data_IF_314946476135
#
_entry.id   IF_314946476135
#
_cell.length_a   1.000
_cell.length_b   1.000
_cell.length_c   1.000
_cell.angle_alpha   90.00
_cell.angle_beta   90.00
_cell.angle_gamma   90.00
#
_symmetry.space_group_name_H-M   'P 1'
#
loop_
_entity.id
_entity.type
_entity.pdbx_description
1 polymer ?
#
# COMPACT_ATOMS: atom_id res chain seq x y z
N UNK A 1 9.19 -13.24 -12.57
CA UNK A 1 9.69 -13.41 -11.38
C UNK A 1 10.27 -14.86 -10.53
N UNK A 2 11.61 -14.79 -10.78
CA UNK A 2 12.48 -16.00 -10.80
C UNK A 2 12.73 -15.13 -9.15
N UNK A 3 12.42 -16.75 -8.39
CA UNK A 3 13.00 -16.88 -7.07
C UNK A 3 13.93 -17.73 -6.21
N UNK A 4 15.04 -17.85 -6.18
CA UNK A 4 16.05 -19.16 -6.03
C UNK A 4 15.01 -19.82 -4.96
N UNK A 5 15.64 -21.03 -4.30
CA UNK A 5 15.36 -21.30 -3.30
C UNK A 5 15.77 -20.98 -1.99
N UNK A 6 16.95 -20.50 -1.86
CA UNK A 6 17.84 -19.77 -0.96
C UNK A 6 17.14 -18.59 -0.61
N UNK A 7 16.29 -17.80 -0.91
CA UNK A 7 15.90 -16.63 -0.70
C UNK A 7 14.79 -16.35 -0.21
N UNK A 8 15.56 -15.45 0.84
CA UNK A 8 14.14 -15.45 2.27
C UNK A 8 13.01 -14.47 1.63
N UNK A 9 11.62 -15.02 2.79
CA UNK A 9 10.65 -14.62 2.73
C UNK A 9 10.32 -12.99 2.82
N UNK A 10 11.61 -12.56 3.61
CA UNK A 10 11.61 -11.13 3.81
C UNK A 10 11.90 -10.70 2.27
N UNK A 11 13.06 -11.24 1.60
CA UNK A 11 13.27 -10.22 0.19
C UNK A 11 12.27 -10.50 -0.55
N UNK A 12 11.51 -11.44 -0.61
CA UNK A 12 10.45 -11.81 -1.57
C UNK A 12 9.40 -10.64 -1.27
N UNK A 13 9.05 -10.30 0.13
CA UNK A 13 8.51 -9.18 0.40
C UNK A 13 8.55 -8.19 -0.38
N UNK A 14 10.30 -7.97 -0.24
CA UNK A 14 10.80 -6.17 -0.53
C UNK A 14 10.89 -6.71 -2.16
N UNK A 15 10.59 -7.49 -3.26
CA UNK A 15 10.42 -7.52 -4.36
C UNK A 15 9.09 -7.11 -4.70
N UNK A 16 8.40 -8.00 -4.04
CA UNK A 16 6.66 -7.54 -4.20
C UNK A 16 6.24 -6.27 -3.90
N UNK A 17 7.35 -5.83 -2.68
CA UNK A 17 6.79 -4.22 -2.56
C UNK A 17 7.64 -3.42 -3.58
N UNK A 18 8.63 -3.22 -4.19
CA UNK A 18 9.18 -2.94 -5.15
C UNK A 18 8.36 -2.77 -6.94
N UNK A 19 7.55 -3.96 -6.24
CA UNK A 19 6.64 -4.19 -7.97
C UNK A 19 5.38 -4.28 -8.42
N UNK A 20 4.58 -3.95 -6.97
CA UNK A 20 3.41 -3.75 -7.07
C UNK A 20 2.84 -2.50 -5.86
N UNK A 21 4.15 -2.18 -5.35
CA UNK A 21 3.93 -0.68 -4.75
C UNK A 21 3.21 -1.06 -3.34
N UNK A 22 3.25 -2.00 -2.45
CA UNK A 22 2.41 -2.18 -2.00
C UNK A 22 3.57 -2.26 -0.42
N UNK A 23 3.40 -1.47 0.60
CA UNK A 23 4.52 -1.56 1.73
C UNK A 23 4.59 -3.34 2.18
N UNK A 24 5.77 -3.86 2.51
CA UNK A 24 6.06 -5.25 2.95
C UNK A 24 5.47 -5.27 4.35
N UNK A 25 5.11 -4.62 5.33
CA UNK A 25 4.58 -4.40 6.56
C UNK A 25 2.84 -4.90 6.35
N UNK A 26 2.36 -5.00 5.12
CA UNK A 26 0.81 -4.73 4.51
C UNK A 26 0.93 -6.13 4.18
N UNK A 27 2.02 -6.69 3.22
CA UNK A 27 2.31 -7.74 2.54
C UNK A 27 2.13 -8.79 3.93
N UNK A 28 1.26 -10.22 3.22
CA UNK A 28 1.04 -11.30 4.01
C UNK A 28 1.24 -12.52 3.10
N UNK A 29 2.12 -13.35 2.78
CA UNK A 29 2.22 -14.18 1.93
C UNK A 29 1.85 -15.34 2.95
N UNK A 30 1.42 -16.13 1.75
CA UNK A 30 0.12 -17.56 2.17
C UNK A 30 0.49 -18.76 1.08
N UNK A 31 0.80 -19.63 1.66
CA UNK A 31 1.31 -20.99 0.67
C UNK A 31 -0.07 -22.08 1.25
N UNK A 32 -1.15 -22.56 -0.02
CA UNK A 32 -2.31 -23.08 1.19
C UNK A 32 -2.96 -23.16 2.04
N UNK A 33 -3.00 -21.91 2.93
CA UNK A 33 -3.59 -21.74 3.66
C UNK A 33 -2.53 -21.18 4.95
N UNK A 34 -1.44 -21.59 5.05
CA UNK A 34 -0.21 -21.49 5.48
C UNK A 34 0.35 -20.19 5.71
N UNK A 35 0.28 -19.13 6.54
CA UNK A 35 1.55 -17.98 6.06
C UNK A 35 2.85 -18.65 6.22
N UNK A 36 3.60 -17.81 5.50
CA UNK A 36 5.08 -18.01 5.40
C UNK A 36 5.92 -17.08 6.66
N UNK A 37 6.59 -17.35 7.23
CA UNK A 37 7.35 -16.09 8.15
C UNK A 37 9.08 -15.54 7.41
N UNK A 38 8.65 -14.56 7.90
CA UNK A 38 9.69 -13.88 7.32
C UNK A 38 11.53 -14.31 7.75
N UNK A 39 11.51 -15.17 8.92
CA UNK A 39 12.75 -15.46 9.22
C UNK A 39 13.28 -17.12 8.63
N UNK A 40 12.25 -17.41 7.24
CA UNK A 40 12.74 -18.93 6.59
C UNK A 40 12.78 -18.58 5.48
N UNK A 41 13.26 -19.63 5.08
CA UNK A 41 13.33 -19.52 3.27
C UNK A 41 12.76 -20.38 2.67
N UNK A 42 12.73 -19.68 1.30
CA UNK A 42 11.76 -21.14 0.30
C UNK A 42 11.78 -22.36 0.36
N UNK A 43 12.92 -22.73 0.88
CA UNK A 43 13.79 -24.22 0.96
C UNK A 43 13.20 -24.77 2.07
N UNK A 44 13.26 -24.17 3.26
CA UNK A 44 12.39 -24.50 4.31
C UNK A 44 11.01 -24.98 4.45
N UNK A 45 10.34 -24.49 3.34
CA UNK A 45 9.02 -25.13 3.07
C UNK A 45 9.26 -26.28 1.94
N UNK A 46 9.10 -27.18 2.04
CA UNK A 46 9.30 -28.61 1.02
C UNK A 46 8.11 -28.39 -0.05
N UNK A 47 6.93 -27.85 0.38
CA UNK A 47 5.42 -27.61 -0.30
C UNK A 47 6.19 -26.50 -1.52
N UNK A 48 7.15 -25.87 -1.23
CA UNK A 48 7.83 -24.90 -2.45
C UNK A 48 8.82 -25.35 -3.47
N UNK A 49 7.82 -25.94 -4.38
CA UNK A 49 8.40 -26.33 -5.70
C UNK A 49 8.49 -25.23 -7.05
N UNK A 50 8.77 -25.49 -7.86
CA UNK A 50 9.15 -25.37 -8.85
C UNK A 50 7.48 -24.97 -9.93
N UNK A 51 6.88 -23.60 -10.02
CA UNK A 51 5.70 -23.45 -10.21
C UNK A 51 4.83 -23.81 -9.07
N UNK A 52 5.01 -23.64 -8.08
CA UNK A 52 4.19 -23.19 -6.69
C UNK A 52 3.10 -22.00 -6.86
N UNK A 53 2.22 -21.59 -6.83
CA UNK A 53 1.61 -20.40 -6.41
C UNK A 53 1.49 -19.81 -5.38
N UNK A 54 2.10 -18.97 -4.62
CA UNK A 54 1.80 -18.35 -3.48
C UNK A 54 0.96 -17.52 -3.48
N UNK A 55 -0.10 -16.92 -2.62
CA UNK A 55 -1.22 -15.86 -2.41
C UNK A 55 -0.54 -14.91 -1.53
N UNK A 56 -0.87 -13.64 -2.10
CA UNK A 56 -0.65 -12.22 -1.83
C UNK A 56 -1.76 -11.61 -0.94
N UNK A 57 -1.63 -11.60 0.51
CA UNK A 57 -3.20 -10.89 0.85
C UNK A 57 -2.26 -9.61 1.43
N UNK A 58 -3.64 -8.73 0.97
CA UNK A 58 -2.85 -7.27 1.47
C UNK A 58 -3.69 -6.73 2.44
N UNK A 59 -3.28 -7.02 3.63
CA UNK A 59 -3.73 -6.11 4.77
C UNK A 59 -4.04 -4.63 4.77
N UNK A 60 -4.72 -4.34 4.36
CA UNK A 60 -5.31 -3.05 4.30
C UNK A 60 -4.92 -2.28 6.22
N UNK A 61 -3.82 -2.04 6.44
CA UNK A 61 -3.50 -1.82 8.24
C UNK A 61 -4.28 -0.15 7.72
N UNK A 62 -5.39 -0.57 8.54
CA UNK A 62 -6.42 0.86 8.59
C UNK A 62 -6.17 1.41 9.85
N UNK A 63 -4.79 1.62 9.87
CA UNK A 63 -3.84 2.96 11.20
C UNK A 63 -4.33 3.78 9.70
N UNK A 64 -4.96 4.90 9.39
CA UNK A 64 -4.54 5.96 8.89
C UNK A 64 -3.63 6.75 9.58
N UNK A 65 -3.13 6.16 10.53
CA UNK A 65 -1.63 7.08 10.81
C UNK A 65 -0.13 7.07 10.10
N UNK A 66 0.02 6.44 8.66
CA UNK A 66 0.72 6.30 7.99
C UNK A 66 0.17 6.67 7.06
N UNK A 67 -0.90 6.88 6.37
CA UNK A 67 -1.51 6.93 4.89
C UNK A 67 -0.23 8.14 4.41
N UNK A 68 0.13 7.90 2.94
CA UNK A 68 1.18 8.35 2.43
C UNK A 68 0.41 9.87 2.16
N UNK A 69 -0.35 10.18 1.94
CA UNK A 69 -1.78 11.67 1.92
C UNK A 69 -1.67 12.16 3.16
N UNK A 70 -1.44 11.61 4.35
CA UNK A 70 -1.47 12.10 5.73
C UNK A 70 -0.12 12.53 5.67
N UNK A 71 0.58 11.66 5.55
CA UNK A 71 2.34 11.99 5.98
C UNK A 71 2.75 13.39 4.81
N UNK A 72 2.22 13.73 3.44
CA UNK A 72 2.54 14.65 2.79
C UNK A 72 1.66 15.86 3.13
N UNK A 73 0.71 15.84 4.01
CA UNK A 73 -0.44 17.05 4.35
C UNK A 73 0.38 17.57 5.77
N UNK A 74 0.87 16.64 6.47
CA UNK A 74 1.41 16.72 7.99
C UNK A 74 2.94 17.54 7.54
N UNK A 75 3.72 16.88 6.52
CA UNK A 75 4.68 17.86 6.08
C UNK A 75 4.68 18.98 5.46
N UNK A 76 3.38 19.53 4.61
CA UNK A 76 3.27 20.44 3.99
C UNK A 76 2.58 21.37 5.03
N UNK A 77 1.76 20.96 6.09
CA UNK A 77 1.19 22.36 7.28
C UNK A 77 2.17 22.27 7.67
N UNK A 78 3.46 21.36 8.86
CA UNK A 78 4.27 21.39 9.73
C UNK A 78 5.12 23.15 8.98
N UNK A 79 5.10 23.66 7.63
CA UNK A 79 6.05 24.58 7.26
C UNK A 79 5.10 25.61 7.69
N UNK A 80 3.90 26.06 8.38
CA UNK A 80 2.95 27.08 8.50
C UNK A 80 2.14 27.19 9.80
N UNK A 81 2.38 26.05 10.24
CA UNK A 81 1.24 25.45 11.91
C UNK A 81 2.64 24.97 12.50
N UNK A 82 2.00 24.97 14.08
CA UNK A 82 2.67 24.44 14.71
C UNK A 82 2.34 22.71 14.82
N UNK A 83 3.13 21.98 15.23
CA UNK A 83 2.71 20.17 15.12
C UNK A 83 1.26 19.94 16.23
N UNK A 84 1.06 20.77 17.05
CA UNK A 84 -0.61 20.48 17.45
C UNK A 84 -1.69 20.63 16.66
N UNK A 85 -1.37 21.97 15.66
CA UNK A 85 -2.43 22.67 15.00
C UNK A 85 -2.02 21.76 13.44
N UNK A 86 -1.26 21.44 13.06
CA UNK A 86 -1.05 20.44 11.93
C UNK A 86 -1.37 19.10 11.87
N UNK A 87 -1.64 18.27 13.31
CA UNK A 87 -2.00 17.06 13.44
C UNK A 87 -3.47 17.57 13.61
N UNK A 88 -4.37 18.27 14.10
CA UNK A 88 -5.77 18.63 14.11
C UNK A 88 -6.03 18.81 12.41
N UNK A 89 -5.27 19.38 12.05
CA UNK A 89 -5.98 20.06 10.67
C UNK A 89 -5.48 18.82 9.49
N UNK A 90 -4.21 18.14 9.41
CA UNK A 90 -4.41 16.85 8.90
C UNK A 90 -5.73 15.75 9.16
N UNK A 91 -5.62 15.55 10.81
CA UNK A 91 -6.81 14.39 11.06
C UNK A 91 -8.29 14.82 10.75
N UNK A 92 -8.55 16.02 10.71
CA UNK A 92 -9.61 16.97 10.04
C UNK A 92 -9.75 16.54 8.14
N UNK A 93 -8.49 17.01 7.70
CA UNK A 93 -8.46 16.87 6.19
C UNK A 93 -8.78 15.39 6.14
N UNK A 94 -7.74 14.06 6.55
CA UNK A 94 -8.50 13.13 6.06
C UNK A 94 -9.54 12.75 6.42
N UNK A 95 -10.46 13.23 7.50
CA UNK A 95 -11.69 12.35 7.72
C UNK A 95 -12.89 13.23 6.77
N UNK A 96 -12.37 14.14 6.68
CA UNK A 96 -13.28 15.32 5.57
C UNK A 96 -12.81 14.74 4.18
N UNK A 97 -11.65 14.29 3.99
CA UNK A 97 -11.49 13.32 2.25
C UNK A 97 -12.20 12.09 2.52
N UNK A 98 -11.98 11.06 3.25
CA UNK A 98 -12.50 9.83 3.26
C UNK A 98 -13.90 9.86 3.01
N UNK A 99 -14.87 10.90 3.94
CA UNK A 99 -15.94 11.12 4.05
C UNK A 99 -16.88 11.91 2.47
N UNK A 100 -15.44 12.38 2.19
CA UNK A 100 -15.93 12.70 0.66
C UNK A 100 -16.02 12.17 -0.75
N UNK A 101 -14.74 10.95 -0.54
CA UNK A 101 -15.06 9.85 -1.46
C UNK A 101 -15.35 9.01 -1.36
N UNK A 102 -16.04 8.50 -0.01
CA UNK A 102 -17.24 7.49 0.41
C UNK A 102 -18.27 7.76 -0.28
N UNK A 103 -18.89 9.48 -0.47
CA UNK A 103 -20.41 10.32 -1.08
C UNK A 103 -19.75 9.96 -2.64
N UNK A 104 -18.67 9.80 -3.01
CA UNK A 104 -18.34 9.90 -4.43
C UNK A 104 -19.12 8.72 -5.35
N UNK A 105 -19.80 9.37 -6.88
CA UNK A 105 -20.63 8.12 -7.19
C UNK A 105 -19.94 7.86 -8.28
N UNK A 106 -20.25 7.26 -9.28
CA UNK A 106 -19.62 6.55 -10.65
C UNK A 106 -19.43 7.87 -11.44
N UNK A 107 -20.69 8.66 -11.41
CA UNK A 107 -20.28 9.79 -12.46
C UNK A 107 -19.42 11.21 -11.67
N UNK A 108 -18.92 11.24 -10.45
CA UNK A 108 -18.12 11.88 -10.22
C UNK A 108 -16.37 11.16 -10.21
N UNK A 109 -15.92 10.24 -10.60
CA UNK A 109 -15.38 9.25 -10.91
C UNK A 109 -15.28 9.12 -12.12
N UNK A 110 -15.54 9.48 -13.21
CA UNK A 110 -15.67 8.97 -14.51
C UNK A 110 -15.20 10.60 -14.83
N UNK A 111 -15.97 11.63 -13.97
CA UNK A 111 -15.11 13.14 -14.37
C UNK A 111 -14.03 13.59 -13.60
N UNK A 112 -13.46 13.07 -12.72
CA UNK A 112 -11.97 13.06 -12.16
C UNK A 112 -11.20 12.18 -13.41
N UNK A 113 -11.82 10.78 -13.54
CA UNK A 113 -10.66 10.29 -14.17
C UNK A 113 -10.61 11.00 -15.93
N UNK A 114 -11.67 11.54 -16.34
CA UNK A 114 -11.69 12.56 -17.61
C UNK A 114 -10.85 13.55 -17.55
N UNK A 115 -10.97 14.47 -16.36
CA UNK A 115 -10.08 15.59 -16.15
C UNK A 115 -8.27 14.97 -16.52
N UNK A 116 -8.10 13.88 -15.48
CA UNK A 116 -6.23 13.82 -15.95
C UNK A 116 -5.76 12.93 -17.34
N UNK A 117 -7.05 12.47 -17.89
CA UNK A 117 -6.75 12.59 -19.06
C UNK A 117 -7.07 13.09 -20.45
N UNK A 118 -7.13 14.38 -20.12
CA UNK A 118 -7.49 15.30 -20.59
C UNK A 118 -5.91 16.34 -20.29
N UNK A 119 -5.52 16.35 -19.05
CA UNK A 119 -4.22 16.84 -18.90
C UNK A 119 -2.87 16.12 -19.78
N UNK A 120 -2.89 14.49 -19.50
CA UNK A 120 -2.23 13.59 -20.46
C UNK A 120 -2.12 14.79 -21.91
N UNK A 121 -2.94 14.85 -22.65
CA UNK A 121 -3.03 15.25 -24.18
C UNK A 121 -2.82 16.67 -24.28
N UNK A 122 -2.43 17.51 -23.38
CA UNK A 122 -1.82 18.61 -23.51
C UNK A 122 -0.70 18.90 -23.18
N UNK A 123 0.29 17.83 -22.79
CA UNK A 123 1.38 17.46 -22.74
C UNK A 123 2.17 17.18 -23.91
#
# INVERSE_FOLDING_TARGET
>A
MQVTGTTRIKELKQYVSNSLNVPVNQQKLVLTGRPLSDEKCLVDYPLIKDGTKINLIIKKCATDEDSVLRAAVTKFLRQKFTDNDTQKITDEFMKEFYRSMATLNLEDIERIAKLYLEEDKMS
#
